data_IF_661924530811
#
_entry.id   IF_661924530811
#
_cell.length_a   1.000
_cell.length_b   1.000
_cell.length_c   1.000
_cell.angle_alpha   90.00
_cell.angle_beta   90.00
_cell.angle_gamma   90.00
#
_symmetry.space_group_name_H-M   'P 1'
#
loop_
_entity.id
_entity.type
_entity.pdbx_description
1 polymer ?
#
# COMPACT_ATOMS: atom_id res chain seq x y z
N UNK A 1 5.04 27.06 2.73
CA UNK A 1 3.53 26.68 3.67
C UNK A 1 4.35 25.58 4.89
N UNK A 2 4.04 25.98 6.10
CA UNK A 2 4.37 24.85 7.01
C UNK A 2 3.92 23.64 6.86
N UNK A 3 4.43 22.63 6.60
CA UNK A 3 4.46 21.29 5.96
C UNK A 3 4.13 20.49 7.70
N UNK A 4 2.75 20.96 7.88
CA UNK A 4 2.41 20.24 9.24
C UNK A 4 1.34 19.06 8.88
N UNK A 5 2.38 18.00 10.13
CA UNK A 5 1.59 16.36 10.43
C UNK A 5 0.37 16.88 11.32
N UNK A 6 -1.05 16.27 10.69
CA UNK A 6 -2.57 16.55 10.98
C UNK A 6 -2.48 15.50 12.10
N UNK A 7 -2.73 14.95 13.33
CA UNK A 7 -2.56 14.17 14.37
C UNK A 7 -4.52 14.10 14.70
N UNK A 8 -4.42 12.34 14.61
CA UNK A 8 -5.85 11.94 14.90
C UNK A 8 -6.12 11.32 16.19
N UNK A 9 -6.68 11.47 17.30
CA UNK A 9 -6.27 10.61 18.29
C UNK A 9 -7.33 10.87 18.99
N UNK A 10 -7.64 8.88 19.55
CA UNK A 10 -8.89 9.05 20.61
C UNK A 10 -8.19 8.49 21.80
N UNK A 11 -8.78 7.51 22.69
CA UNK A 11 -8.44 7.13 23.98
C UNK A 11 -7.58 5.79 23.54
N UNK A 12 -7.51 4.89 22.47
CA UNK A 12 -6.71 3.84 22.10
C UNK A 12 -5.87 4.00 21.25
N UNK A 13 -5.96 4.75 20.27
CA UNK A 13 -5.22 4.99 18.80
C UNK A 13 -4.48 6.52 18.90
N UNK A 14 -3.12 6.75 18.23
CA UNK A 14 -3.08 7.96 17.92
C UNK A 14 -2.17 7.64 16.53
N UNK A 15 -2.59 8.38 15.39
CA UNK A 15 -2.12 8.39 13.93
C UNK A 15 -1.88 9.47 13.57
N UNK A 16 -0.56 9.79 12.88
CA UNK A 16 -0.07 11.07 12.19
C UNK A 16 -0.01 11.04 10.80
N UNK A 17 -0.86 12.11 10.36
CA UNK A 17 -1.32 12.11 8.83
C UNK A 17 -0.24 13.31 7.60
N UNK A 18 0.36 12.90 6.71
CA UNK A 18 1.10 13.80 6.31
C UNK A 18 0.09 14.11 5.02
N UNK A 19 -0.77 15.50 5.42
CA UNK A 19 -1.04 15.94 4.18
C UNK A 19 -0.16 15.90 2.89
N UNK A 20 0.89 17.08 3.15
CA UNK A 20 1.64 17.07 2.27
C UNK A 20 2.59 16.26 0.75
N UNK A 21 2.54 15.02 1.84
CA UNK A 21 3.05 13.36 0.97
C UNK A 21 2.26 12.70 0.99
N UNK A 22 1.18 13.07 0.15
CA UNK A 22 0.26 11.84 -0.13
C UNK A 22 -0.88 11.60 0.68
N UNK A 23 -1.24 12.40 1.68
CA UNK A 23 -1.83 12.21 2.80
C UNK A 23 -0.84 11.05 3.63
N UNK A 24 0.34 10.17 3.42
CA UNK A 24 0.74 9.29 3.87
C UNK A 24 0.25 9.23 5.40
N UNK A 25 -0.24 8.04 5.94
CA UNK A 25 -0.31 7.78 7.56
C UNK A 25 1.18 7.58 8.12
N UNK A 26 2.23 8.29 8.61
CA UNK A 26 3.29 8.06 8.83
C UNK A 26 3.84 7.08 10.29
N UNK A 27 2.74 6.95 11.05
CA UNK A 27 2.51 6.53 12.32
C UNK A 27 1.16 6.39 12.56
N UNK A 28 1.17 5.34 13.44
CA UNK A 28 0.14 4.22 14.18
C UNK A 28 0.57 3.85 15.36
N UNK A 29 -0.04 4.58 16.40
CA UNK A 29 0.55 3.74 18.11
C UNK A 29 -0.72 3.16 18.50
N UNK A 30 -0.83 2.20 18.87
CA UNK A 30 -1.95 1.77 19.99
C UNK A 30 -1.38 2.28 21.50
N UNK A 31 -2.33 3.21 22.12
CA UNK A 31 -2.21 3.88 23.20
C UNK A 31 -1.90 2.79 24.21
N UNK A 32 -2.26 1.45 24.11
CA UNK A 32 -2.99 0.99 25.35
C UNK A 32 -1.98 -0.30 25.42
N UNK A 33 -0.67 -0.22 24.61
CA UNK A 33 0.18 -1.30 25.43
C UNK A 33 1.72 -0.19 24.57
N UNK A 34 1.25 1.11 23.90
CA UNK A 34 2.65 1.70 23.54
C UNK A 34 3.27 1.29 22.19
N UNK A 35 2.85 0.33 21.33
CA UNK A 35 3.01 -0.29 20.20
C UNK A 35 3.09 0.63 19.36
N UNK A 36 3.92 0.80 18.25
CA UNK A 36 3.87 1.76 16.97
C UNK A 36 3.92 -0.05 15.99
N UNK A 37 3.08 0.46 15.02
CA UNK A 37 2.45 -0.69 13.78
C UNK A 37 3.37 -0.40 12.41
N UNK A 38 3.57 0.48 12.58
CA UNK A 38 4.04 1.16 10.74
C UNK A 38 5.74 1.38 11.41
N UNK A 39 6.26 0.65 10.41
CA UNK A 39 7.79 1.22 10.28
C UNK A 39 8.10 2.52 9.78
N UNK A 40 9.49 3.14 10.83
CA UNK A 40 9.45 4.23 11.05
C UNK A 40 10.66 5.03 10.58
N UNK A 41 11.12 4.04 9.35
CA UNK A 41 12.36 4.58 8.56
C UNK A 41 13.69 3.52 9.17
N UNK A 42 14.50 3.38 8.56
CA UNK A 42 15.69 3.30 9.56
C UNK A 42 16.52 3.34 10.26
N UNK A 43 16.44 3.38 11.60
CA UNK A 43 16.55 3.85 13.06
C UNK A 43 18.38 4.42 12.68
N UNK A 44 19.04 3.42 11.82
CA UNK A 44 20.27 3.80 11.74
C UNK A 44 20.95 4.96 10.54
N UNK A 45 19.77 5.16 9.59
CA UNK A 45 19.73 6.42 9.19
C UNK A 45 18.47 6.93 9.06
N UNK A 46 18.19 7.87 10.02
CA UNK A 46 17.23 8.60 10.58
C UNK A 46 16.79 9.72 9.58
N UNK A 47 17.21 9.39 8.20
CA UNK A 47 17.06 10.83 7.34
C UNK A 47 15.57 10.97 7.70
N UNK A 48 15.76 12.30 8.48
CA UNK A 48 14.33 13.03 7.88
C UNK A 48 13.66 13.38 7.00
N UNK A 49 12.89 12.76 6.30
CA UNK A 49 12.30 12.75 4.94
C UNK A 49 12.97 14.29 4.23
N UNK A 50 13.32 14.49 3.25
CA UNK A 50 14.09 15.51 2.68
C UNK A 50 12.47 16.10 2.53
N UNK A 51 12.23 17.62 2.70
CA UNK A 51 10.67 18.33 2.82
C UNK A 51 10.63 18.18 1.33
N UNK A 52 11.57 17.82 0.32
CA UNK A 52 11.36 18.33 -1.32
C UNK A 52 11.46 16.75 -2.58
N UNK A 53 11.40 15.59 -1.30
CA UNK A 53 11.64 14.45 -2.00
C UNK A 53 10.39 13.91 -3.04
N UNK A 54 9.64 14.73 -2.73
CA UNK A 54 8.28 14.29 -4.04
C UNK A 54 8.58 14.69 -5.14
N UNK A 55 9.61 16.18 -5.30
CA UNK A 55 9.80 16.79 -6.36
C UNK A 55 10.54 15.82 -7.48
N UNK A 56 11.42 14.84 -6.62
CA UNK A 56 12.27 13.96 -7.37
C UNK A 56 11.23 12.50 -8.39
N UNK A 57 10.16 12.41 -8.18
CA UNK A 57 9.19 11.16 -7.78
C UNK A 57 9.88 10.02 -7.94
N UNK A 58 10.60 9.51 -7.15
CA UNK A 58 11.65 7.93 -7.23
C UNK A 58 11.17 7.85 -5.92
N UNK A 59 10.83 6.54 -5.56
CA UNK A 59 10.55 6.09 -4.09
C UNK A 59 11.78 5.55 -3.78
N UNK A 60 12.33 6.01 -2.53
CA UNK A 60 13.92 5.30 -2.36
C UNK A 60 13.78 4.99 -0.73
N UNK A 61 14.51 4.73 -0.08
CA UNK A 61 14.89 3.68 1.14
C UNK A 61 14.61 5.43 2.61
N UNK A 62 14.33 6.84 1.91
CA UNK A 62 13.92 7.80 2.83
C UNK A 62 12.48 7.95 2.80
N UNK A 63 11.78 7.73 1.67
CA UNK A 63 10.33 7.38 1.24
C UNK A 63 9.95 6.01 1.83
N UNK A 64 10.17 5.21 1.77
CA UNK A 64 10.07 3.55 2.82
C UNK A 64 9.77 3.78 4.66
N UNK A 65 8.10 4.37 4.83
CA UNK A 65 7.93 4.86 5.81
C UNK A 65 6.33 4.90 6.08
N UNK A 66 5.91 4.36 7.06
CA UNK A 66 4.37 4.85 7.19
C UNK A 66 3.39 3.90 6.25
N UNK A 67 2.56 4.02 5.86
CA UNK A 67 1.74 3.74 4.97
C UNK A 67 0.97 5.39 3.38
N UNK A 68 1.61 4.60 2.28
CA UNK A 68 1.50 5.63 1.02
C UNK A 68 0.07 5.06 0.26
N UNK A 69 0.02 5.99 -0.57
CA UNK A 69 -1.34 5.73 -1.50
C UNK A 69 -0.83 5.35 -3.24
N UNK A 70 -0.37 4.02 -3.62
CA UNK A 70 -0.61 4.06 -4.97
C UNK A 70 -1.23 4.17 -5.87
N UNK A 71 -1.38 5.60 -7.08
CA UNK A 71 -2.34 5.12 -7.68
C UNK A 71 -2.19 6.15 -8.91
N UNK A 72 -2.42 6.15 -9.99
CA UNK A 72 -3.10 4.94 -10.76
C UNK A 72 -2.08 3.97 -10.98
N UNK A 73 -0.99 3.83 -10.67
CA UNK A 73 -0.05 2.35 -11.12
C UNK A 73 1.01 2.57 -9.64
N UNK A 74 1.55 1.25 -9.73
CA UNK A 74 2.77 0.94 -8.93
C UNK A 74 3.92 1.53 -9.74
N UNK A 75 4.33 0.64 -10.96
CA UNK A 75 5.64 0.92 -11.30
C UNK A 75 5.64 2.18 -12.44
N UNK A 76 6.46 2.22 -12.77
CA UNK A 76 6.97 3.36 -13.57
C UNK A 76 6.24 2.60 -15.10
N UNK A 77 5.48 3.34 -15.42
CA UNK A 77 4.82 3.08 -17.06
C UNK A 77 4.94 3.90 -18.12
N UNK A 78 5.19 3.68 -19.20
CA UNK A 78 5.53 4.44 -20.51
C UNK A 78 3.54 4.87 -21.20
N UNK A 79 3.08 6.07 -20.96
CA UNK A 79 1.88 6.30 -21.74
C UNK A 79 1.92 6.89 -22.70
N UNK A 80 0.29 7.13 -22.84
CA UNK A 80 0.12 8.50 -23.54
C UNK A 80 -0.66 9.00 -22.51
N UNK A 81 -0.67 10.58 -22.34
CA UNK A 81 -1.34 11.42 -21.50
C UNK A 81 -2.74 11.77 -22.42
N UNK A 82 -3.51 12.22 -21.40
CA UNK A 82 -4.74 12.87 -22.04
C UNK A 82 -4.89 13.49 -23.33
N UNK A 83 -3.70 14.21 -23.24
CA UNK A 83 -3.17 15.18 -24.26
C UNK A 83 -2.50 14.72 -25.58
N UNK A 84 -2.57 13.22 -25.85
CA UNK A 84 -2.41 12.73 -26.45
C UNK A 84 -0.71 12.37 -26.76
N UNK A 85 0.08 13.05 -25.69
CA UNK A 85 1.44 13.06 -25.28
C UNK A 85 2.61 11.78 -24.77
N UNK A 86 3.28 11.31 -24.88
CA UNK A 86 3.87 10.39 -24.49
C UNK A 86 4.75 10.65 -23.34
N UNK A 87 4.32 10.08 -21.85
CA UNK A 87 4.65 10.71 -21.02
C UNK A 87 5.14 9.60 -20.12
N UNK A 88 5.49 9.39 -18.80
CA UNK A 88 5.83 8.32 -17.93
C UNK A 88 5.12 8.60 -16.63
N UNK A 89 4.55 7.83 -16.15
CA UNK A 89 3.96 7.47 -15.04
C UNK A 89 5.19 7.67 -13.95
N UNK A 90 5.25 8.16 -13.10
CA UNK A 90 6.38 7.91 -11.68
C UNK A 90 5.77 6.63 -11.17
N UNK A 91 6.66 6.42 -10.23
CA UNK A 91 7.23 5.25 -9.20
C UNK A 91 6.01 5.49 -8.24
N UNK A 92 5.59 4.44 -7.88
CA UNK A 92 4.07 4.31 -7.30
C UNK A 92 3.07 5.21 -7.64
N UNK A 93 2.93 5.72 -8.86
CA UNK A 93 1.80 6.53 -9.27
C UNK A 93 1.88 8.22 -8.63
N UNK A 94 0.89 8.13 -9.07
CA UNK A 94 0.76 10.26 -8.86
C UNK A 94 0.71 10.89 -7.52
N UNK A 95 -0.09 10.05 -6.76
CA UNK A 95 -0.62 10.80 -5.51
C UNK A 95 0.37 10.49 -4.39
N UNK A 96 0.94 9.49 -4.16
CA UNK A 96 1.95 9.24 -3.11
C UNK A 96 2.48 10.05 -2.34
N UNK A 97 3.15 11.34 -3.00
CA UNK A 97 4.34 12.43 -3.04
C UNK A 97 3.73 13.97 -3.06
N UNK A 98 2.72 13.98 -3.72
CA UNK A 98 1.49 14.90 -3.90
C UNK A 98 1.12 15.46 -2.74
N UNK A 99 0.84 17.04 -2.36
CA UNK A 99 0.35 17.54 -1.51
C UNK A 99 -1.47 17.57 -1.80
N UNK A 100 -1.60 17.03 -0.52
CA UNK A 100 -3.16 16.74 -0.98
C UNK A 100 -3.90 17.91 0.07
N UNK A 101 -5.06 18.51 -0.65
CA UNK A 101 -5.90 19.36 0.41
C UNK A 101 -6.85 18.88 1.11
N UNK A 102 -6.66 19.49 2.68
CA UNK A 102 -7.20 19.16 3.70
C UNK A 102 -8.99 19.92 3.30
N UNK A 103 -9.78 19.15 3.68
CA UNK A 103 -11.28 19.61 3.01
C UNK A 103 -12.02 19.86 4.04
N UNK A 104 -11.89 19.03 5.59
CA UNK A 104 -12.20 18.85 7.12
C UNK A 104 -11.51 18.54 7.66
N UNK A 105 -11.42 18.38 9.04
CA UNK A 105 -10.41 17.96 9.79
C UNK A 105 -10.75 18.36 10.92
N UNK A 106 -11.06 17.02 12.17
CA UNK A 106 -11.28 16.78 13.43
C UNK A 106 -10.55 16.45 14.36
N UNK A 107 -10.86 15.79 16.02
CA UNK A 107 -9.26 15.38 16.30
C UNK A 107 -9.28 13.30 16.30
N UNK A 108 -10.98 13.50 15.26
CA UNK A 108 -11.10 12.20 14.84
C UNK A 108 -11.44 11.58 13.36
N UNK A 109 -11.73 12.99 12.77
CA UNK A 109 -11.70 12.77 11.04
C UNK A 109 -11.11 13.34 10.74
N UNK A 110 -10.67 13.18 9.31
CA UNK A 110 -9.58 13.93 7.88
C UNK A 110 -9.95 13.72 6.65
N UNK A 111 -10.82 14.67 6.08
CA UNK A 111 -11.04 14.66 4.43
C UNK A 111 -10.04 14.97 4.06
N UNK A 112 -9.19 14.07 3.07
CA UNK A 112 -8.45 14.53 1.66
C UNK A 112 -8.60 14.41 0.40
N UNK A 113 -8.47 15.37 -0.30
CA UNK A 113 -8.25 15.29 -2.01
C UNK A 113 -7.17 15.94 -2.64
N UNK A 114 -6.63 15.26 -3.69
CA UNK A 114 -6.09 15.92 -4.64
C UNK A 114 -6.24 15.24 -6.18
N UNK A 115 -6.07 15.84 -6.90
CA UNK A 115 -5.91 16.00 -8.30
C UNK A 115 -5.02 15.45 -9.37
N UNK A 116 -5.43 14.56 -10.09
CA UNK A 116 -4.25 13.73 -10.78
C UNK A 116 -3.60 15.23 -11.59
N UNK A 117 -2.14 14.28 -12.20
CA UNK A 117 -1.50 15.74 -13.28
C UNK A 117 -1.59 15.04 -14.84
N UNK A 118 -1.49 13.53 -14.55
CA UNK A 118 -1.22 13.40 -16.17
C UNK A 118 -2.04 13.04 -16.85
N UNK A 119 -3.56 12.70 -15.86
CA UNK A 119 -5.04 12.41 -16.06
C UNK A 119 -6.14 13.06 -15.25
N UNK A 120 -6.82 13.40 -15.95
CA UNK A 120 -7.93 14.38 -15.15
C UNK A 120 -8.92 13.54 -14.43
N UNK A 121 -8.13 12.87 -12.98
CA UNK A 121 -8.88 12.64 -12.13
C UNK A 121 -8.87 13.42 -10.45
N UNK A 122 -9.72 13.08 -10.06
CA UNK A 122 -9.66 13.19 -8.50
C UNK A 122 -9.77 12.09 -7.88
N UNK A 123 -8.78 12.14 -6.93
CA UNK A 123 -8.39 11.25 -5.73
C UNK A 123 -8.92 11.43 -4.32
N UNK A 124 -9.57 11.02 -3.23
CA UNK A 124 -9.83 10.95 -2.01
C UNK A 124 -10.08 10.32 -1.18
N UNK A 125 -9.37 10.87 0.22
CA UNK A 125 -9.66 9.56 1.36
C UNK A 125 -10.18 10.25 2.33
N UNK A 126 -10.95 10.00 2.85
CA UNK A 126 -11.36 9.90 4.67
C UNK A 126 -10.90 9.22 5.08
N UNK A 127 -10.41 9.61 6.71
CA UNK A 127 -9.70 8.84 8.08
C UNK A 127 -10.57 8.93 9.04
N UNK A 128 -11.58 7.89 9.47
CA UNK A 128 -12.05 8.04 10.71
C UNK A 128 -11.55 7.17 11.66
N UNK A 129 -11.35 7.85 12.93
CA UNK A 129 -10.98 7.59 14.07
C UNK A 129 -11.74 6.88 15.25
N UNK A 130 -12.39 5.35 15.42
CA UNK A 130 -13.33 4.69 15.64
C UNK A 130 -13.18 3.68 16.77
N UNK A 131 -12.93 4.11 18.32
CA UNK A 131 -12.25 3.28 19.25
C UNK A 131 -10.70 2.38 18.95
N UNK A 132 -11.05 1.07 18.22
CA UNK A 132 -9.07 0.72 18.05
C UNK A 132 -10.09 0.63 16.41
N UNK A 133 -10.00 1.37 15.66
CA UNK A 133 -10.82 0.86 13.98
C UNK A 133 -10.00 2.36 13.68
N UNK A 134 -9.87 1.89 12.38
CA UNK A 134 -9.24 3.02 11.36
C UNK A 134 -9.96 2.95 9.92
N UNK A 135 -10.69 4.10 9.58
CA UNK A 135 -11.84 3.60 8.59
C UNK A 135 -11.17 4.20 7.52
N UNK A 136 -10.70 3.72 6.40
CA UNK A 136 -11.10 4.69 5.18
C UNK A 136 -11.72 4.66 4.15
N UNK A 137 -12.23 5.69 3.97
CA UNK A 137 -13.07 5.51 3.02
C UNK A 137 -12.30 6.24 1.44
N UNK A 138 -12.66 5.76 0.37
CA UNK A 138 -11.71 6.00 -0.67
C UNK A 138 -12.68 6.22 -2.15
N UNK A 139 -12.27 7.70 -2.76
CA UNK A 139 -12.88 8.01 -4.19
C UNK A 139 -12.54 8.07 -5.11
N UNK A 140 -12.07 7.29 -6.12
CA UNK A 140 -11.32 7.72 -7.28
C UNK A 140 -12.81 8.14 -8.46
N UNK A 141 -12.53 9.23 -9.24
CA UNK A 141 -13.45 10.12 -9.95
C UNK A 141 -12.51 10.42 -11.16
N UNK A 142 -13.14 9.53 -12.48
CA UNK A 142 -12.02 10.06 -13.47
C UNK A 142 -13.01 11.18 -13.79
N UNK A 143 -12.38 12.80 -14.10
CA UNK A 143 -13.56 13.83 -14.42
C UNK A 143 -13.33 14.21 -15.88
N UNK A 144 -12.46 13.49 -16.55
CA UNK A 144 -12.30 13.64 -18.05
C UNK A 144 -13.59 12.55 -18.88
N UNK A 145 -13.34 13.02 -20.36
CA UNK A 145 -14.17 12.04 -21.33
C UNK A 145 -13.58 11.07 -21.96
N UNK A 146 -12.68 10.19 -21.94
CA UNK A 146 -11.70 9.38 -22.17
C UNK A 146 -11.64 8.34 -20.66
N UNK A 147 -11.64 7.11 -20.80
CA UNK A 147 -10.97 5.97 -19.65
C UNK A 147 -9.41 6.63 -19.59
N UNK A 148 -8.86 6.27 -18.89
CA UNK A 148 -7.98 6.14 -17.90
C UNK A 148 -7.40 4.96 -17.16
N UNK A 149 -6.38 4.59 -17.55
CA UNK A 149 -5.62 3.61 -16.44
C UNK A 149 -5.64 3.88 -14.76
N UNK A 150 -5.66 2.80 -14.28
CA UNK A 150 -6.20 2.95 -12.90
C UNK A 150 -6.17 2.36 -11.86
N UNK A 151 -5.41 1.91 -11.49
CA UNK A 151 -4.78 0.44 -10.21
C UNK A 151 -4.61 1.36 -8.81
N UNK A 152 -5.71 0.93 -8.17
CA UNK A 152 -5.44 1.44 -6.63
C UNK A 152 -4.36 0.42 -5.51
N UNK A 153 -4.00 0.67 -4.69
CA UNK A 153 -3.47 -0.26 -3.70
C UNK A 153 -2.93 0.96 -2.90
N UNK A 154 -2.83 0.41 -1.53
CA UNK A 154 -2.20 0.92 -0.39
C UNK A 154 -0.93 0.60 0.00
N UNK A 155 0.25 0.62 0.20
CA UNK A 155 1.89 0.33 0.48
C UNK A 155 1.57 0.65 2.28
N UNK A 156 1.17 -0.05 3.14
CA UNK A 156 1.12 -0.03 4.41
C UNK A 156 2.61 -0.76 4.96
N UNK A 157 3.53 0.17 5.01
CA UNK A 157 4.96 -0.94 5.96
C UNK A 157 4.62 -0.69 7.16
N UNK A 158 4.69 -1.56 7.68
CA UNK A 158 4.38 -2.58 8.98
C UNK A 158 6.28 -2.73 9.19
N UNK A 159 6.23 -2.57 10.79
CA UNK A 159 7.61 -3.30 11.17
C UNK A 159 6.98 -4.78 11.79
N UNK A 160 7.97 -5.41 11.71
CA UNK A 160 7.56 -7.02 12.19
C UNK A 160 8.86 -7.08 13.40
N UNK A 161 8.36 -8.57 13.51
CA UNK A 161 9.25 -9.28 14.66
C UNK A 161 9.71 -10.57 14.18
N UNK A 162 10.16 -11.47 14.56
CA UNK A 162 10.57 -12.79 14.30
C UNK A 162 9.70 -13.68 14.50
N UNK A 163 8.76 -13.32 15.54
CA UNK A 163 7.53 -14.25 16.23
C UNK A 163 6.08 -13.76 15.32
N UNK A 164 7.02 -12.55 14.52
CA UNK A 164 5.40 -12.26 13.63
C UNK A 164 4.70 -12.51 12.48
N UNK A 165 3.66 -13.10 12.71
CA UNK A 165 2.75 -14.23 11.76
C UNK A 165 1.50 -12.89 10.36
N UNK A 166 1.56 -13.35 9.42
CA UNK A 166 0.94 -13.12 7.98
C UNK A 166 -0.35 -13.80 8.66
N UNK A 167 -1.42 -12.78 8.25
CA UNK A 167 -2.99 -13.48 8.74
C UNK A 167 -3.17 -12.71 7.14
N UNK A 168 -3.96 -14.43 6.19
CA UNK A 168 -4.10 -14.20 4.81
C UNK A 168 -4.87 -14.74 4.53
N UNK A 169 -6.35 -15.11 3.88
CA UNK A 169 -7.59 -15.64 3.23
C UNK A 169 -7.09 -16.98 3.03
N UNK A 170 -7.91 -18.39 3.40
CA UNK A 170 -7.20 -19.84 3.66
C UNK A 170 -7.32 -19.72 1.92
N UNK A 171 -8.39 -19.30 1.23
CA UNK A 171 -8.26 -19.59 -0.36
C UNK A 171 -6.66 -19.09 -1.14
N UNK A 172 -6.21 -18.29 -0.54
CA UNK A 172 -4.39 -18.26 -0.81
C UNK A 172 -3.89 -19.06 -1.01
N UNK A 173 -3.61 -19.95 -1.96
CA UNK A 173 -2.88 -21.57 -1.74
C UNK A 173 -1.85 -21.21 -3.09
N UNK A 174 -1.68 -19.69 -3.97
CA UNK A 174 -0.41 -19.94 -4.95
C UNK A 174 -0.40 -18.60 -4.90
N UNK A 175 0.91 -18.12 -5.31
CA UNK A 175 1.80 -16.76 -5.57
C UNK A 175 2.36 -16.54 -6.76
N UNK A 176 2.51 -15.53 -7.25
CA UNK A 176 2.89 -14.80 -8.22
C UNK A 176 4.44 -13.88 -8.02
N UNK A 177 5.38 -14.03 -8.88
CA UNK A 177 6.83 -13.26 -8.37
C UNK A 177 6.50 -12.26 -9.04
N UNK A 178 6.55 -11.18 -8.44
CA UNK A 178 6.28 -9.62 -9.02
C UNK A 178 7.87 -8.85 -9.23
N UNK A 179 8.39 -9.29 -9.00
CA UNK A 179 10.08 -8.80 -9.36
C UNK A 179 10.59 -9.06 -10.63
N UNK A 180 11.35 -8.31 -11.12
CA UNK A 180 11.98 -9.14 -12.48
C UNK A 180 12.77 -10.31 -12.17
N UNK A 181 13.11 -10.57 -11.22
CA UNK A 181 14.45 -11.42 -10.72
C UNK A 181 14.25 -11.59 -9.05
N UNK A 182 14.29 -13.07 -8.87
CA UNK A 182 14.74 -12.89 -6.92
C UNK A 182 14.06 -14.06 -6.25
N UNK A 183 14.48 -14.31 -5.04
CA UNK A 183 14.09 -15.81 -4.40
C UNK A 183 13.03 -16.40 -5.20
N UNK A 184 11.80 -15.84 -5.86
CA UNK A 184 10.78 -16.88 -6.11
C UNK A 184 11.06 -17.06 -7.82
N UNK A 185 12.62 -16.58 -8.25
CA UNK A 185 12.58 -16.96 -9.45
C UNK A 185 12.42 -15.96 -10.26
N UNK A 186 11.52 -16.02 -11.60
CA UNK A 186 11.71 -15.04 -12.56
C UNK A 186 9.99 -14.49 -12.77
N UNK A 187 10.13 -13.33 -13.17
CA UNK A 187 8.95 -12.23 -12.90
C UNK A 187 7.61 -13.66 -13.41
N UNK A 188 6.51 -13.19 -13.16
CA UNK A 188 5.17 -14.08 -13.24
C UNK A 188 5.66 -15.37 -13.14
N UNK A 189 6.27 -16.19 -12.63
CA UNK A 189 6.72 -17.49 -12.29
C UNK A 189 5.75 -17.78 -10.97
N UNK A 190 4.77 -19.12 -10.95
CA UNK A 190 3.80 -19.05 -10.09
C UNK A 190 4.42 -20.29 -8.82
N UNK A 191 4.25 -20.17 -7.41
CA UNK A 191 4.75 -21.19 -7.01
C UNK A 191 3.43 -21.79 -6.14
N UNK A 192 3.39 -22.92 -5.57
CA UNK A 192 2.24 -23.53 -4.31
C UNK A 192 2.65 -22.94 -3.01
N UNK A 193 1.29 -21.51 -2.92
CA UNK A 193 1.51 -21.63 -0.76
C UNK A 193 1.24 -22.45 0.16
N UNK A 194 1.51 -23.55 0.77
CA UNK A 194 0.59 -24.73 1.78
C UNK A 194 0.26 -23.90 2.64
N UNK A 195 -1.16 -24.39 3.47
CA UNK A 195 -1.56 -23.87 4.49
C UNK A 195 -0.65 -23.12 5.75
N UNK A 196 0.46 -24.11 5.58
CA UNK A 196 1.61 -23.27 6.85
C UNK A 196 1.97 -21.95 5.88
N UNK A 197 1.83 -21.75 5.17
CA UNK A 197 2.54 -20.44 4.68
C UNK A 197 4.26 -20.68 3.68
N UNK A 198 3.89 -21.90 3.90
CA UNK A 198 5.90 -22.50 2.82
C UNK A 198 5.59 -22.54 1.42
N UNK A 199 6.77 -22.05 1.25
CA UNK A 199 7.15 -22.34 -0.60
C UNK A 199 8.04 -23.04 -0.51
N UNK A 200 8.01 -24.00 -1.08
CA UNK A 200 9.19 -25.03 -1.51
C UNK A 200 10.59 -24.90 -2.06
N UNK A 201 11.66 -24.65 -1.17
CA UNK A 201 13.07 -24.27 -1.86
C UNK A 201 13.48 -22.70 -1.04
N UNK A 202 11.92 -22.08 -0.83
CA UNK A 202 12.00 -20.68 -0.10
C UNK A 202 11.96 -20.64 1.35
N UNK A 203 11.11 -21.67 2.17
CA UNK A 203 10.67 -21.04 2.64
C UNK A 203 9.73 -20.67 3.56
N UNK A 204 9.25 -20.16 4.56
CA UNK A 204 7.71 -19.95 5.16
C UNK A 204 7.18 -17.94 5.12
N UNK A 205 6.80 -17.72 3.72
CA UNK A 205 6.55 -16.98 3.89
C UNK A 205 5.68 -15.73 4.86
N UNK A 206 4.79 -16.77 5.31
CA UNK A 206 3.91 -16.08 6.22
C UNK A 206 4.59 -15.82 7.58
N UNK A 207 5.48 -15.89 7.66
CA UNK A 207 6.62 -16.25 9.15
C UNK A 207 8.06 -15.37 8.71
N UNK A 208 7.85 -13.78 8.39
CA UNK A 208 8.62 -13.36 7.68
C UNK A 208 9.99 -13.13 8.60
N UNK A 209 9.64 -13.04 9.80
CA UNK A 209 11.16 -13.13 10.46
C UNK A 209 11.95 -14.49 10.26
N UNK A 210 11.46 -15.57 9.85
CA UNK A 210 12.22 -16.65 9.58
C UNK A 210 12.74 -17.17 8.10
N UNK A 211 12.56 -16.04 7.37
CA UNK A 211 13.27 -15.88 6.09
C UNK A 211 14.77 -15.38 6.28
N UNK A 212 15.33 -15.48 5.37
CA UNK A 212 17.05 -15.10 5.08
C UNK A 212 17.39 -14.13 5.17
N UNK A 213 17.85 -13.58 6.29
CA UNK A 213 18.56 -12.08 6.70
C UNK A 213 19.40 -11.35 5.05
N UNK A 214 19.27 -10.57 4.64
CA UNK A 214 19.02 -9.44 3.33
C UNK A 214 18.71 -10.21 2.53
N UNK A 215 17.11 -10.49 2.47
CA UNK A 215 16.28 -11.15 1.52
C UNK A 215 15.40 -9.87 1.01
N UNK A 216 14.99 -9.95 0.52
CA UNK A 216 13.32 -9.06 0.22
C UNK A 216 12.62 -10.33 -1.27
N UNK A 217 11.48 -9.88 -0.94
CA UNK A 217 10.39 -10.61 -1.85
C UNK A 217 9.10 -9.57 -2.21
N UNK A 218 9.30 -9.73 -3.80
CA UNK A 218 7.29 -8.89 -3.95
C UNK A 218 6.42 -10.15 -4.92
N UNK A 219 5.66 -10.21 -4.22
CA UNK A 219 4.42 -11.09 -5.23
C UNK A 219 2.85 -10.73 -4.62
N UNK A 220 1.84 -11.09 -5.86
CA UNK A 220 0.84 -11.11 -5.56
C UNK A 220 0.23 -12.86 -5.35
N UNK A 221 -1.06 -12.55 -4.37
CA UNK A 221 -1.65 -13.94 -4.77
C UNK A 221 -2.26 -14.38 -6.15
N UNK A 222 -1.91 -15.14 -6.55
CA UNK A 222 -1.88 -15.69 -8.35
C UNK A 222 -3.11 -15.82 -8.60
N UNK A 223 -4.27 -15.62 -8.14
CA UNK A 223 -5.18 -15.76 -8.17
C UNK A 223 -6.64 -14.65 -7.34
N UNK A 224 -7.88 -13.79 -7.79
CA UNK A 224 -8.30 -12.96 -6.95
C UNK A 224 -8.91 -13.70 -5.83
N UNK A 225 -9.14 -13.17 -5.10
CA UNK A 225 -9.43 -13.06 -3.54
C UNK A 225 -11.03 -12.96 -3.16
N UNK A 226 -12.52 -13.69 -2.91
CA UNK A 226 -13.48 -13.21 -2.75
C UNK A 226 -13.22 -12.97 -1.36
N UNK A 227 -12.38 -13.02 -0.32
CA UNK A 227 -12.09 -12.60 0.86
C UNK A 227 -11.41 -11.52 1.07
N UNK A 228 -12.12 -10.30 1.57
CA UNK A 228 -11.04 -8.93 1.74
C UNK A 228 -10.74 -9.04 2.94
N UNK A 229 -9.56 -9.63 3.47
CA UNK A 229 -8.95 -9.98 5.15
C UNK A 229 -7.38 -9.82 4.46
N UNK A 230 -6.93 -9.22 5.26
CA UNK A 230 -5.17 -9.96 5.41
C UNK A 230 -4.91 -8.91 7.30
N UNK A 231 -3.66 -9.31 7.47
CA UNK A 231 -3.37 -9.03 9.11
C UNK A 231 -1.70 -9.11 9.01
N UNK A 232 -1.66 -9.21 10.50
CA UNK A 232 -0.14 -9.50 11.08
C UNK A 232 -1.06 -9.71 12.40
N UNK A 233 0.03 -10.63 13.53
CA UNK A 233 -0.13 -10.63 14.77
C UNK A 233 0.98 -11.07 15.28
N UNK A 234 1.50 -10.51 16.32
CA UNK A 234 2.76 -11.04 17.60
C UNK A 234 2.26 -10.63 18.40
N UNK A 235 3.68 -10.00 19.56
CA UNK A 235 3.66 -10.08 21.34
C UNK A 235 3.04 -8.71 20.91
N UNK A 236 2.80 -7.37 20.06
CA UNK A 236 1.93 -6.76 19.78
C UNK A 236 0.16 -6.65 20.25
N UNK A 237 -0.08 -7.59 20.01
CA UNK A 237 -1.62 -7.94 19.66
C UNK A 237 -1.88 -8.88 17.77
N UNK A 238 -2.58 -7.80 17.42
CA UNK A 238 -3.87 -8.51 16.26
C UNK A 238 -3.59 -6.99 15.16
N UNK A 239 -3.65 -6.70 14.21
CA UNK A 239 -3.31 -6.13 13.66
C UNK A 239 -4.37 -6.25 12.16
N UNK A 240 -5.26 -6.13 11.46
CA UNK A 240 -6.24 -6.56 10.31
C UNK A 240 -6.89 -5.68 9.49
N UNK A 241 -6.82 -5.82 8.21
CA UNK A 241 -6.76 -5.37 7.07
C UNK A 241 -8.55 -5.77 6.82
N UNK A 242 -9.61 -5.07 6.61
CA UNK A 242 -10.71 -5.42 5.74
C UNK A 242 -10.47 -4.79 4.79
N UNK A 243 -11.64 -5.19 3.80
CA UNK A 243 -12.35 -4.60 2.43
C UNK A 243 -13.00 -5.40 2.08
N UNK A 244 -13.60 -4.43 0.81
CA UNK A 244 -14.96 -5.09 0.08
C UNK A 244 -14.58 -5.75 -1.50
N UNK A 245 -13.69 -7.21 -1.21
CA UNK A 245 -13.41 -8.26 -2.10
C UNK A 245 -14.19 -7.76 -3.42
N UNK A 246 -15.39 -7.56 -3.89
CA UNK A 246 -15.58 -7.50 -5.21
C UNK A 246 -15.19 -6.52 -6.07
N UNK A 247 -14.28 -5.18 -5.05
CA UNK A 247 -13.55 -4.43 -5.39
C UNK A 247 -12.06 -4.42 -5.45
N UNK A 248 -11.55 -4.52 -4.15
CA UNK A 248 -10.33 -4.72 -4.03
C UNK A 248 -9.97 -6.74 -3.86
N UNK A 249 -10.22 -7.27 -5.17
CA UNK A 249 -9.91 -8.98 -5.29
C UNK A 249 -8.35 -9.07 -5.00
N UNK A 250 -7.52 -8.42 -5.38
CA UNK A 250 -6.40 -8.65 -5.39
C UNK A 250 -4.88 -8.72 -4.02
N UNK A 251 -3.96 -9.25 -3.37
CA UNK A 251 -3.62 -9.16 -2.51
C UNK A 251 -1.73 -9.15 -3.11
N UNK A 252 -1.65 -8.34 -2.92
CA UNK A 252 0.09 -7.90 -3.07
C UNK A 252 0.93 -8.13 -1.68
N UNK A 253 2.45 -8.54 -1.70
CA UNK A 253 3.14 -8.80 -1.24
C UNK A 253 4.63 -7.78 -0.91
N UNK A 254 4.76 -7.43 -0.07
CA UNK A 254 6.14 -6.72 0.01
C UNK A 254 7.48 -7.16 1.16
N UNK A 255 7.87 -8.11 1.33
CA UNK A 255 8.29 -8.66 2.80
C UNK A 255 9.68 -8.39 2.73
N UNK A 256 10.55 -7.29 3.24
CA UNK A 256 12.15 -6.85 3.35
C UNK A 256 12.87 -7.57 5.14
N UNK A 257 13.62 -7.90 4.71
CA UNK A 257 14.61 -8.71 5.45
C UNK A 257 15.79 -8.08 5.69
N UNK A 258 16.00 -7.07 5.28
CA UNK A 258 17.28 -6.49 4.83
C UNK A 258 17.72 -6.39 3.62
N UNK A 259 16.89 -7.07 2.41
CA UNK A 259 17.41 -7.35 1.01
C UNK A 259 17.39 -5.73 0.42
N UNK A 260 16.57 -4.94 0.51
CA UNK A 260 16.09 -3.47 0.38
C UNK A 260 16.82 -2.22 0.95
N UNK A 261 17.66 -1.99 0.39
CA UNK A 261 17.97 -0.37 1.43
C UNK A 261 18.01 -1.24 3.29
N UNK A 262 18.61 -2.14 3.64
CA UNK A 262 19.01 -2.78 5.01
C UNK A 262 17.98 -2.54 6.04
N UNK A 263 16.43 -2.43 4.95
CA UNK A 263 15.22 -2.11 5.97
C UNK A 263 14.51 -3.30 6.51
N UNK A 264 13.90 -3.25 7.71
CA UNK A 264 13.19 -4.61 7.87
C UNK A 264 11.53 -3.74 8.22
N UNK A 265 10.82 -4.06 7.05
CA UNK A 265 9.27 -4.17 6.77
C UNK A 265 8.99 -4.82 5.89
N UNK A 266 7.62 -4.93 6.30
CA UNK A 266 6.59 -5.64 5.11
C UNK A 266 5.25 -5.09 4.96
N UNK A 267 4.45 -5.04 3.67
CA UNK A 267 3.15 -4.77 3.13
C UNK A 267 2.80 -5.94 2.65
N UNK A 268 0.96 -5.49 3.32
CA UNK A 268 -0.40 -6.52 2.85
C UNK A 268 -0.55 -5.07 2.05
N UNK A 269 -0.98 -5.57 0.33
CA UNK A 269 -1.49 -4.21 0.05
C UNK A 269 -2.48 -5.01 -0.94
N UNK A 270 -3.77 -4.70 -0.16
CA UNK A 270 -4.93 -5.12 -0.90
C UNK A 270 -4.95 -4.32 -2.35
N UNK A 271 -5.01 -4.60 -3.58
CA UNK A 271 -5.07 -4.12 -4.33
C UNK A 271 -6.30 -4.41 -5.64
N UNK A 272 -7.03 -3.54 -6.55
CA UNK A 272 -8.22 -3.39 -7.30
C UNK A 272 -7.65 -4.64 -8.80
N UNK A 273 -6.13 -4.54 -8.40
CA UNK A 273 -6.05 -5.19 -9.99
C UNK A 273 -4.78 -5.63 -9.51
N UNK A 274 -3.76 -6.61 -10.47
CA UNK A 274 -2.70 -7.36 -9.91
C UNK A 274 -1.60 -7.17 -10.82
N UNK A 275 -0.34 -7.30 -10.60
CA UNK A 275 0.68 -6.75 -11.03
C UNK A 275 1.45 -6.10 -11.00
N UNK A 276 1.81 -5.08 -10.11
CA UNK A 276 2.31 -3.74 -9.99
C UNK A 276 1.84 -2.51 -11.35
N UNK A 277 0.91 -2.66 -12.26
CA UNK A 277 0.76 -1.73 -12.94
C UNK A 277 -0.72 -1.97 -14.07
N UNK A 278 -1.10 -0.94 -14.67
CA UNK A 278 -2.25 -1.12 -15.59
C UNK A 278 -1.96 -2.16 -16.73
N UNK A 279 -0.51 -1.69 -17.47
CA UNK A 279 -0.59 -2.86 -18.43
C UNK A 279 -0.18 -4.14 -18.66
N UNK A 280 1.04 -4.38 -17.12
CA UNK A 280 0.90 -5.75 -16.57
C UNK A 280 -0.52 -6.57 -15.65
N UNK A 281 -1.02 -5.47 -15.61
CA UNK A 281 -2.42 -6.26 -15.02
C UNK A 281 -3.30 -6.67 -16.36
N UNK A 282 -2.87 -6.01 -17.10
CA UNK A 282 -4.03 -6.22 -18.58
C UNK A 282 -3.22 -7.31 -19.54
N UNK A 283 -2.04 -7.61 -19.29
CA UNK A 283 -1.47 -8.72 -19.54
C UNK A 283 -2.17 -10.27 -18.72
N UNK A 284 -2.20 -9.85 -17.46
CA UNK A 284 -2.85 -10.63 -16.87
C UNK A 284 -4.66 -10.84 -17.17
N UNK A 285 -4.90 -9.94 -18.38
CA UNK A 285 -6.31 -10.64 -18.56
C UNK A 285 -7.26 -9.59 -17.52
N UNK A 286 -6.65 -8.81 -16.89
CA UNK A 286 -7.47 -7.49 -16.09
C UNK A 286 -7.35 -6.27 -15.77
N UNK A 287 -7.82 -5.75 -17.01
CA UNK A 287 -7.94 -4.62 -17.44
C UNK A 287 -8.24 -3.56 -15.96
N UNK A 288 -7.38 -2.74 -16.11
CA UNK A 288 -6.93 -1.68 -14.38
C UNK A 288 -7.50 -0.62 -15.45
N UNK A 289 -8.69 -0.32 -14.95
CA UNK A 289 -8.83 0.94 -15.62
C UNK A 289 -10.05 2.18 -15.43
N UNK A 290 -10.51 3.42 -15.04
CA UNK A 290 -11.30 4.04 -14.54
C UNK A 290 -12.50 4.63 -15.97
N UNK A 291 -13.38 4.70 -16.55
CA UNK A 291 -14.51 4.56 -17.17
C UNK A 291 -14.75 6.68 -17.69
N UNK A 292 -14.68 6.80 -18.48
CA UNK A 292 -15.40 8.42 -18.72
C UNK A 292 -16.33 9.12 -18.02
N UNK A 293 -16.15 9.85 -16.63
CA UNK A 293 -17.16 10.15 -15.64
C UNK A 293 -17.05 9.02 -14.44
N UNK A 294 -16.58 7.87 -15.00
CA UNK A 294 -16.75 7.01 -13.57
C UNK A 294 -16.58 7.35 -12.46
N UNK A 295 -17.08 6.67 -11.39
CA UNK A 295 -16.63 6.87 -9.68
C UNK A 295 -16.98 5.63 -9.12
N UNK A 296 -15.45 5.59 -8.67
CA UNK A 296 -15.54 4.56 -7.54
C UNK A 296 -15.44 4.72 -6.40
N UNK A 297 -15.97 4.00 -5.38
CA UNK A 297 -15.74 4.09 -3.68
C UNK A 297 -15.90 2.94 -3.50
N UNK A 298 -14.64 2.99 -2.56
CA UNK A 298 -14.93 1.33 -1.73
C UNK A 298 -14.17 2.22 -0.19
N UNK A 299 -14.28 0.68 1.03
CA UNK A 299 -14.14 1.00 2.12
C UNK A 299 -12.52 0.34 2.53
N UNK A 300 -11.52 0.51 3.23
CA UNK A 300 -10.85 -0.46 3.83
C UNK A 300 -10.66 -0.20 5.54
N UNK A 301 -10.21 -1.00 6.24
CA UNK A 301 -10.91 -0.81 7.91
C UNK A 301 -9.46 -1.86 8.43
N UNK A 302 -9.11 -0.78 8.89
CA UNK A 302 -7.78 -1.40 9.99
C UNK A 302 -8.06 -1.20 11.37
N UNK A 303 -8.24 -2.45 11.75
CA UNK A 303 -8.30 -3.23 13.21
C UNK A 303 -7.07 -3.51 14.14
N UNK A 304 -7.00 -3.15 15.08
CA UNK A 304 -6.49 -3.32 16.42
C UNK A 304 -6.61 -3.55 17.56
N UNK A 305 -6.22 -5.22 17.71
CA UNK A 305 -7.23 -5.85 18.64
C UNK A 305 -5.76 -6.46 20.41
#
# INVERSE_FOLDING_TARGET
MNCKTVVLENRQLKLEVLPFRGGKISSLQDKRNGAQWFYRGNPNNPGFPDPNSYKRGVFDEKEAFGMDEMFPSINPEKITNYGGELCTLPDHGEVWSKSWDIISQSPLELNLTVQGLVFPYRFSRDILLEENHIILKYRAQNTGDQAIPALWTPHPLFSFYEETEILVPRELNSIRQAMKEGPLGEYGSIHALNASGEVAGVGNLLHPGTLPEGSCFKFYGDKSLKEGYCGLKDRRGSLTLSYPSEQISWLGFWINRGGWGGQQNLALEPATSPMDGPQASADFNVPSQLDAGELLEWEMVLAID
#
